data_IF_534442450290
#
_entry.id   IF_534442450290
#
_cell.length_a   1.000
_cell.length_b   1.000
_cell.length_c   1.000
_cell.angle_alpha   90.00
_cell.angle_beta   90.00
_cell.angle_gamma   90.00
#
_symmetry.space_group_name_H-M   'P 1'
#
loop_
_entity.id
_entity.type
_entity.pdbx_description
1 polymer ?
#
# COMPACT_ATOMS: atom_id res chain seq x y z
N UNK A 1 10.11 12.31 -2.93
CA UNK A 1 9.55 11.00 -3.58
C UNK A 1 9.45 9.96 -2.68
N UNK A 2 8.70 9.33 -1.37
CA UNK A 2 8.63 8.03 -1.03
C UNK A 2 8.48 7.03 -1.68
N UNK A 3 10.14 5.97 -1.47
CA UNK A 3 9.99 5.05 -1.99
C UNK A 3 10.06 3.54 -1.10
N UNK A 4 8.82 2.75 -1.72
CA UNK A 4 8.77 1.53 -1.05
C UNK A 4 9.58 0.76 -1.61
N UNK A 5 10.53 -0.04 -1.01
CA UNK A 5 11.13 -1.08 -1.88
C UNK A 5 11.33 -2.02 -0.87
N UNK A 6 11.54 -3.40 -1.52
CA UNK A 6 12.08 -4.42 -0.96
C UNK A 6 13.30 -4.11 -0.10
N UNK A 7 12.98 -4.81 1.32
CA UNK A 7 14.50 -4.97 2.17
C UNK A 7 15.71 -5.17 0.66
N UNK A 8 15.97 -5.66 0.29
CA UNK A 8 17.57 -5.49 -0.94
C UNK A 8 17.78 -3.60 -1.75
N UNK A 9 16.41 -3.33 -2.33
CA UNK A 9 16.40 -2.12 -2.51
C UNK A 9 16.67 -0.97 -1.66
N UNK A 10 16.00 -0.89 -0.63
CA UNK A 10 16.70 -0.15 0.58
C UNK A 10 18.05 0.15 0.73
N UNK A 11 18.41 -1.53 0.87
CA UNK A 11 20.29 -1.16 1.45
C UNK A 11 20.69 -0.88 -0.08
N UNK A 12 20.31 -0.94 -1.36
CA UNK A 12 21.57 -0.76 -2.53
C UNK A 12 21.16 1.09 -2.41
N UNK A 13 19.85 1.41 -2.97
CA UNK A 13 20.01 2.82 -2.45
C UNK A 13 20.93 3.21 -1.52
N UNK A 14 21.08 3.03 -0.31
CA UNK A 14 21.37 3.89 1.01
C UNK A 14 22.75 3.79 0.77
N UNK A 15 23.56 2.45 0.07
CA UNK A 15 24.67 2.48 -0.46
C UNK A 15 25.30 3.34 -1.64
N UNK A 16 24.07 3.38 -2.28
CA UNK A 16 24.56 5.34 -3.75
C UNK A 16 24.97 6.09 -2.90
N UNK A 17 23.93 6.64 -1.51
CA UNK A 17 24.09 7.33 -0.88
C UNK A 17 25.44 7.91 -0.40
N UNK A 18 25.91 6.66 0.50
CA UNK A 18 27.37 6.44 0.95
C UNK A 18 28.20 7.13 0.07
N UNK A 19 28.21 6.10 -1.33
CA UNK A 19 29.33 6.14 -2.59
C UNK A 19 29.19 7.97 -2.82
N UNK A 20 28.09 8.83 -3.08
CA UNK A 20 27.61 9.79 -3.03
C UNK A 20 28.36 10.62 -2.60
N UNK A 21 28.23 10.51 -1.00
CA UNK A 21 29.04 11.28 -0.06
C UNK A 21 30.88 11.23 0.31
N UNK A 22 30.92 9.84 -0.01
CA UNK A 22 32.46 9.29 -0.18
C UNK A 22 32.95 10.13 -1.52
N UNK A 23 32.55 10.10 -2.91
CA UNK A 23 33.02 10.48 -3.97
C UNK A 23 33.16 11.99 -4.20
N UNK A 24 32.04 12.93 -3.22
CA UNK A 24 31.79 14.56 -3.15
C UNK A 24 32.30 15.20 -2.12
N UNK A 25 32.35 14.29 -1.04
CA UNK A 25 32.62 15.23 0.46
C UNK A 25 31.54 15.82 0.26
N UNK A 26 30.16 15.90 -0.10
CA UNK A 26 28.80 16.34 0.79
C UNK A 26 27.52 15.50 1.48
N UNK A 27 27.66 15.60 2.06
CA UNK A 27 26.38 15.37 2.44
C UNK A 27 25.36 14.97 1.29
N UNK A 28 24.57 13.82 1.53
CA UNK A 28 23.53 13.18 0.28
C UNK A 28 22.11 13.92 0.20
N UNK A 29 22.00 15.01 1.54
CA UNK A 29 21.03 15.53 1.38
C UNK A 29 21.30 16.85 0.65
N UNK A 30 22.58 17.76 0.54
CA UNK A 30 23.24 18.97 0.32
C UNK A 30 23.33 18.88 -1.36
N UNK A 31 24.35 17.39 -1.83
CA UNK A 31 24.12 16.70 -3.50
C UNK A 31 23.15 17.39 -3.99
N UNK A 32 21.91 16.01 -3.28
CA UNK A 32 20.63 16.50 -4.18
C UNK A 32 19.94 17.30 -4.45
N UNK A 33 19.85 18.36 -3.62
CA UNK A 33 19.33 19.83 -3.04
C UNK A 33 20.11 20.65 -4.34
N UNK A 34 21.23 21.01 -4.07
CA UNK A 34 22.50 21.94 -4.82
C UNK A 34 22.75 21.26 -6.16
N UNK A 35 22.67 20.11 -6.72
CA UNK A 35 23.10 19.10 -7.42
C UNK A 35 21.75 18.61 -8.64
N UNK A 36 20.68 18.48 -8.08
CA UNK A 36 19.67 18.11 -8.68
C UNK A 36 18.93 18.72 -8.42
N UNK A 37 18.12 19.11 -7.68
CA UNK A 37 16.31 19.71 -7.22
C UNK A 37 16.45 21.38 -7.63
N UNK A 38 17.60 22.16 -7.04
CA UNK A 38 17.81 23.66 -7.44
C UNK A 38 17.86 23.98 -8.93
N UNK A 39 18.66 22.96 -9.95
CA UNK A 39 19.45 23.31 -11.03
C UNK A 39 17.74 22.64 -12.22
N UNK A 40 17.16 21.98 -11.36
CA UNK A 40 16.31 21.11 -12.17
C UNK A 40 14.93 22.56 -12.10
N UNK A 41 14.90 23.52 -10.77
CA UNK A 41 14.08 24.32 -10.57
C UNK A 41 12.77 23.57 -9.42
N UNK A 42 13.30 22.57 -9.07
CA UNK A 42 12.40 22.30 -7.86
C UNK A 42 12.39 22.71 -6.46
N UNK A 43 11.75 23.76 -6.75
CA UNK A 43 11.96 24.55 -5.44
C UNK A 43 11.65 24.03 -3.91
N UNK A 44 10.53 23.39 -4.41
CA UNK A 44 9.72 22.37 -3.48
C UNK A 44 9.76 21.21 -2.81
N UNK A 45 11.20 20.74 -3.08
CA UNK A 45 11.52 19.25 -2.91
C UNK A 45 13.10 19.65 -1.88
N UNK A 46 12.84 19.07 -1.36
CA UNK A 46 13.73 19.28 -0.07
C UNK A 46 13.74 17.35 0.62
N UNK A 47 14.79 17.58 1.92
CA UNK A 47 14.72 16.60 2.90
C UNK A 47 14.32 17.22 4.67
N UNK A 48 14.10 18.40 4.48
CA UNK A 48 13.64 18.90 5.80
C UNK A 48 12.75 17.97 6.66
N UNK A 49 11.97 17.48 6.10
CA UNK A 49 10.46 16.59 6.77
C UNK A 49 10.25 17.34 7.58
N UNK A 50 9.64 19.03 7.49
CA UNK A 50 9.23 19.76 8.16
C UNK A 50 8.46 20.78 7.75
N UNK A 51 7.97 21.44 7.89
CA UNK A 51 7.43 22.87 7.60
C UNK A 51 7.95 23.63 7.55
N UNK A 52 8.92 24.75 6.43
CA UNK A 52 10.03 25.36 6.28
C UNK A 52 9.33 26.39 5.19
N UNK A 53 10.31 27.29 4.70
CA UNK A 53 10.06 28.28 4.04
C UNK A 53 9.39 27.76 2.67
N UNK A 54 10.24 26.72 2.26
CA UNK A 54 9.56 25.86 0.77
C UNK A 54 8.15 25.94 1.03
N UNK A 55 7.27 25.53 2.28
CA UNK A 55 6.06 25.08 2.00
C UNK A 55 5.17 24.53 3.62
N UNK A 56 4.15 24.33 3.42
CA UNK A 56 4.19 23.66 4.39
C UNK A 56 3.60 22.22 4.27
N UNK A 57 4.39 21.46 4.87
CA UNK A 57 4.20 19.95 5.09
C UNK A 57 2.80 19.56 5.47
N UNK A 58 2.10 18.36 4.62
CA UNK A 58 1.04 18.21 4.57
C UNK A 58 0.35 17.18 6.36
N UNK A 59 -0.31 16.75 6.60
CA UNK A 59 -0.67 15.88 7.87
C UNK A 59 -0.55 14.39 7.41
N UNK A 60 0.85 13.77 8.15
CA UNK A 60 0.58 12.23 7.57
C UNK A 60 -0.50 11.66 8.31
N UNK A 61 -1.68 10.63 7.03
CA UNK A 61 -2.15 9.63 7.77
C UNK A 61 -1.96 8.03 7.67
N UNK A 62 -1.97 7.74 8.47
CA UNK A 62 -1.18 6.24 8.54
C UNK A 62 -2.85 5.28 8.78
N UNK A 63 -2.70 4.16 8.71
CA UNK A 63 -3.60 2.73 9.05
C UNK A 63 -5.13 3.37 8.86
N UNK A 64 -6.19 3.22 9.99
CA UNK A 64 -7.03 2.93 9.65
C UNK A 64 -7.48 4.66 9.08
N UNK A 65 -6.75 5.75 8.41
CA UNK A 65 -6.59 7.01 8.87
C UNK A 65 -6.78 8.14 9.95
N UNK A 66 -5.96 7.51 10.46
CA UNK A 66 -5.14 8.36 11.74
C UNK A 66 -4.39 9.26 11.92
N UNK A 67 -3.82 10.62 12.34
CA UNK A 67 -3.09 11.35 11.46
C UNK A 67 -1.93 10.53 12.81
N UNK A 68 -0.54 10.75 12.06
CA UNK A 68 0.93 10.12 12.31
C UNK A 68 1.97 11.45 12.76
N UNK A 69 2.67 10.84 13.33
CA UNK A 69 3.95 11.56 13.20
C UNK A 69 4.80 11.37 12.26
N UNK A 70 5.65 12.63 11.23
CA UNK A 70 6.30 11.77 10.68
C UNK A 70 7.56 11.08 10.94
N UNK A 71 7.79 10.17 10.85
CA UNK A 71 8.77 8.93 10.83
C UNK A 71 9.92 9.59 9.97
N UNK A 72 11.33 9.48 10.72
CA UNK A 72 12.33 9.69 10.33
C UNK A 72 12.81 8.65 9.32
N UNK A 73 13.39 8.62 8.56
CA UNK A 73 14.15 7.56 7.61
C UNK A 73 15.82 8.11 7.71
N UNK A 74 16.47 6.46 8.37
CA UNK A 74 17.96 6.66 8.51
C UNK A 74 18.47 6.94 7.43
N UNK A 75 17.98 6.70 6.26
CA UNK A 75 19.17 6.89 4.87
C UNK A 75 18.13 7.18 3.99
N UNK A 76 18.21 8.62 3.88
CA UNK A 76 17.78 9.68 2.67
C UNK A 76 18.24 9.10 1.21
N UNK A 77 18.70 8.45 1.25
CA UNK A 77 18.57 7.80 -0.69
C UNK A 77 17.63 6.55 -0.65
N UNK A 78 17.35 6.29 0.09
CA UNK A 78 16.07 5.25 0.30
C UNK A 78 14.80 5.69 0.36
N UNK A 79 14.73 6.97 0.36
CA UNK A 79 13.05 7.80 1.18
C UNK A 79 13.47 8.99 1.79
N UNK A 80 12.74 9.37 2.10
CA UNK A 80 12.72 10.73 3.04
C UNK A 80 12.22 12.28 2.10
N UNK A 81 12.83 12.51 0.61
CA UNK A 81 12.51 13.36 -0.11
C UNK A 81 10.93 13.81 0.13
N UNK A 82 11.44 14.99 0.68
CA UNK A 82 9.43 15.68 0.46
C UNK A 82 9.59 16.65 -0.88
N UNK A 83 8.36 16.82 -1.69
CA UNK A 83 8.01 16.83 -2.72
C UNK A 83 6.88 17.46 -2.95
N UNK A 84 6.58 17.99 -4.04
CA UNK A 84 5.47 18.18 -4.54
C UNK A 84 4.91 17.46 -5.79
N UNK A 85 3.47 17.51 -6.44
CA UNK A 85 3.53 16.68 -7.68
C UNK A 85 3.83 17.54 -9.02
N UNK A 86 4.13 19.09 -8.36
CA UNK A 86 4.44 20.05 -9.64
C UNK A 86 6.43 19.63 -9.66
N UNK A 87 6.87 19.13 -8.91
CA UNK A 87 7.96 19.64 -8.98
C UNK A 87 8.44 17.92 -9.23
N UNK A 88 7.77 17.15 -9.16
CA UNK A 88 8.00 15.54 -9.50
C UNK A 88 7.12 15.33 -11.39
N UNK A 89 6.77 16.22 -11.47
CA UNK A 89 6.41 16.33 -12.77
C UNK A 89 7.67 17.18 -13.60
N UNK A 90 8.56 18.14 -12.81
CA UNK A 90 9.84 18.97 -13.54
C UNK A 90 10.52 17.32 -13.94
N UNK A 91 10.66 16.45 -12.51
CA UNK A 91 11.42 15.42 -12.62
C UNK A 91 11.45 14.11 -13.47
N UNK A 92 9.98 14.24 -13.73
CA UNK A 92 9.61 13.52 -14.84
C UNK A 92 10.05 14.11 -16.41
N UNK A 93 10.00 15.35 -16.07
CA UNK A 93 10.39 15.76 -17.72
C UNK A 93 11.88 15.57 -18.03
N UNK A 94 12.52 15.41 -16.90
CA UNK A 94 13.85 15.42 -17.03
C UNK A 94 14.45 13.62 -17.19
N UNK A 95 13.86 13.09 -16.17
CA UNK A 95 14.06 11.69 -16.72
C UNK A 95 13.41 11.31 -18.65
N UNK A 96 12.62 11.78 -18.70
CA UNK A 96 12.40 11.67 -20.46
C UNK A 96 12.81 12.46 -21.39
N UNK A 97 13.81 14.01 -20.81
CA UNK A 97 14.95 14.18 -21.85
C UNK A 97 16.33 12.98 -21.38
N UNK A 98 16.16 12.54 -20.87
CA UNK A 98 17.39 11.61 -20.58
C UNK A 98 17.33 10.27 -20.95
N UNK A 99 16.18 9.90 -21.31
CA UNK A 99 15.72 8.68 -22.00
C UNK A 99 16.22 9.02 -23.63
N UNK A 100 15.24 10.33 -24.59
CA UNK A 100 15.64 11.10 -25.68
C UNK A 100 16.99 10.96 -26.04
N UNK A 101 18.26 10.89 -25.10
CA UNK A 101 19.62 11.22 -24.98
C UNK A 101 20.13 10.63 -25.20
N UNK A 102 19.56 9.33 -25.49
CA UNK A 102 20.02 7.85 -25.37
C UNK A 102 20.82 7.13 -23.70
N UNK A 103 20.60 7.98 -22.59
CA UNK A 103 21.11 7.32 -21.43
C UNK A 103 20.25 6.19 -21.42
N UNK A 104 20.00 5.07 -22.06
CA UNK A 104 19.07 3.97 -21.75
C UNK A 104 19.46 2.87 -20.89
N UNK A 105 20.65 2.62 -20.15
CA UNK A 105 21.24 2.05 -19.08
C UNK A 105 19.97 2.03 -17.70
N UNK A 106 19.91 3.62 -17.51
CA UNK A 106 18.51 3.48 -16.37
C UNK A 106 17.44 2.95 -16.68
N UNK A 107 17.10 2.65 -17.91
CA UNK A 107 15.64 2.43 -17.96
C UNK A 107 15.86 0.80 -18.26
N UNK A 108 17.12 0.32 -18.99
CA UNK A 108 17.47 -1.32 -18.99
C UNK A 108 17.11 -2.07 -18.03
N UNK A 109 16.24 -3.18 -18.05
CA UNK A 109 15.60 -4.11 -17.52
C UNK A 109 17.46 -4.85 -16.51
N UNK A 110 17.17 -5.30 -15.39
CA UNK A 110 18.24 -5.53 -14.85
C UNK A 110 18.39 -7.17 -14.69
N UNK A 111 19.28 -7.80 -15.05
CA UNK A 111 19.06 -9.64 -14.85
C UNK A 111 18.69 -9.93 -13.44
N UNK A 112 18.26 -10.89 -13.25
CA UNK A 112 17.83 -11.61 -11.83
C UNK A 112 17.29 -10.31 -11.14
N UNK A 113 16.54 -9.25 -11.86
CA UNK A 113 15.73 -8.45 -10.86
C UNK A 113 13.97 -9.00 -10.58
N UNK A 114 13.54 -9.82 -11.27
CA UNK A 114 11.93 -10.29 -11.14
C UNK A 114 11.98 -10.18 -9.73
N UNK A 115 10.95 -9.60 -9.35
CA UNK A 115 9.99 -9.16 -8.33
C UNK A 115 8.59 -9.33 -8.83
N UNK A 116 8.39 -9.53 -7.31
CA UNK A 116 6.26 -9.49 -7.13
C UNK A 116 5.77 -8.70 -8.02
N UNK A 117 6.45 -7.48 -8.24
CA UNK A 117 5.61 -6.74 -9.23
C UNK A 117 6.18 -6.33 -10.82
N UNK A 118 7.35 -6.93 -10.94
CA UNK A 118 7.82 -7.14 -12.47
C UNK A 118 9.34 -7.02 -12.10
N UNK A 119 9.94 -7.21 -13.36
CA UNK A 119 11.59 -6.66 -13.78
C UNK A 119 11.89 -5.43 -13.25
N UNK A 120 13.01 -5.08 -12.66
CA UNK A 120 13.55 -3.65 -12.23
C UNK A 120 14.78 -3.10 -13.16
N UNK A 121 14.56 -1.67 -13.46
CA UNK A 121 15.78 -1.00 -14.18
C UNK A 121 16.04 -0.54 -12.71
N UNK A 122 17.19 0.20 -13.35
CA UNK A 122 17.90 1.08 -12.01
C UNK A 122 17.16 2.52 -11.79
N UNK A 123 15.82 2.11 -10.56
CA UNK A 123 15.23 2.88 -9.45
C UNK A 123 13.92 3.26 -10.08
N UNK A 124 13.46 2.17 -11.53
CA UNK A 124 12.06 2.63 -12.31
C UNK A 124 11.90 0.70 -12.66
N UNK A 125 10.48 0.44 -12.62
CA UNK A 125 10.16 -0.38 -13.00
C UNK A 125 9.14 -0.30 -14.75
N UNK A 126 9.76 -1.09 -15.95
CA UNK A 126 9.12 -1.07 -16.80
C UNK A 126 7.71 -1.88 -17.01
N UNK A 127 6.65 -1.25 -17.61
CA UNK A 127 5.86 -1.91 -17.98
C UNK A 127 5.46 -2.11 -19.48
N UNK A 128 5.73 -3.10 -20.08
CA UNK A 128 5.17 -3.15 -21.78
C UNK A 128 3.55 -3.11 -22.28
N UNK A 129 3.69 -2.10 -23.12
CA UNK A 129 2.32 -1.37 -24.20
C UNK A 129 2.38 -2.70 -25.50
N UNK A 130 1.03 -3.17 -25.51
CA UNK A 130 1.29 -4.14 -26.79
C UNK A 130 1.47 -4.25 -28.18
N UNK A 131 2.25 -2.14 -27.82
CA UNK A 131 2.20 -1.83 -29.60
C UNK A 131 3.78 -1.96 -28.93
N UNK A 132 4.54 -2.22 -28.38
CA UNK A 132 5.67 -2.13 -28.04
C UNK A 132 6.47 -0.49 -27.14
N UNK A 133 5.70 0.27 -26.67
CA UNK A 133 6.03 0.96 -25.83
C UNK A 133 6.00 0.81 -24.75
N UNK A 134 7.16 1.21 -23.53
CA UNK A 134 7.38 0.87 -22.36
C UNK A 134 6.97 2.02 -21.78
N UNK A 135 5.92 1.94 -20.46
CA UNK A 135 6.00 2.74 -19.22
C UNK A 135 6.71 2.91 -18.56
N UNK A 136 7.59 3.70 -17.89
CA UNK A 136 8.33 3.15 -16.30
C UNK A 136 7.60 3.92 -15.54
N UNK A 137 7.49 3.20 -14.18
CA UNK A 137 7.00 4.06 -13.12
C UNK A 137 8.03 3.32 -11.77
N UNK A 138 7.76 4.27 -10.83
CA UNK A 138 8.13 3.87 -9.41
C UNK A 138 7.05 4.21 -8.45
N UNK A 139 6.67 3.16 -7.39
CA UNK A 139 6.07 3.66 -6.31
C UNK A 139 6.82 3.70 -4.97
N UNK A 140 6.14 4.77 -4.12
CA UNK A 140 6.63 4.79 -2.74
C UNK A 140 6.06 5.03 -1.94
N UNK A 141 6.07 4.05 -0.73
CA UNK A 141 4.96 4.05 0.49
C UNK A 141 5.87 4.22 1.88
N UNK A 142 5.41 5.20 2.72
CA UNK A 142 5.99 5.17 4.09
C UNK A 142 4.58 5.57 5.01
N UNK A 143 5.14 5.25 6.17
CA UNK A 143 4.10 5.53 7.29
C UNK A 143 3.10 6.44 7.17
N UNK A 144 1.92 6.74 6.64
CA UNK A 144 1.23 7.94 6.52
C UNK A 144 1.53 8.82 4.57
N UNK A 145 2.11 8.26 4.33
CA UNK A 145 2.92 9.01 2.47
C UNK A 145 2.24 8.06 1.72
N UNK A 146 2.12 8.45 0.80
CA UNK A 146 2.07 7.63 -0.89
C UNK A 146 2.80 8.46 -1.66
N UNK A 147 3.41 7.84 -2.52
CA UNK A 147 3.85 8.19 -4.24
C UNK A 147 4.20 7.88 -5.00
N UNK A 148 3.31 7.90 -6.66
CA UNK A 148 3.61 7.18 -7.78
C UNK A 148 4.22 8.16 -8.71
N UNK A 149 4.83 7.97 -9.57
CA UNK A 149 5.85 8.36 -10.71
C UNK A 149 5.44 7.66 -11.85
N UNK A 150 4.99 7.81 -12.76
CA UNK A 150 5.07 7.32 -14.47
C UNK A 150 5.42 7.94 -15.50
N UNK A 151 5.86 7.28 -16.10
CA UNK A 151 6.23 8.00 -17.49
C UNK A 151 5.96 7.70 -18.65
N UNK A 152 6.14 7.85 -19.90
CA UNK A 152 5.85 7.02 -21.26
C UNK A 152 6.67 7.71 -22.08
N UNK A 153 8.35 7.82 -22.24
CA UNK A 153 8.56 8.66 -22.50
C UNK A 153 8.71 8.86 -24.15
N UNK A 154 8.10 8.35 -24.81
CA UNK A 154 8.25 8.43 -26.27
C UNK A 154 7.19 9.11 -26.44
N UNK A 155 6.06 9.04 -26.34
CA UNK A 155 5.16 10.21 -26.37
C UNK A 155 5.04 11.41 -25.27
N UNK A 156 6.22 11.25 -24.51
CA UNK A 156 5.94 12.35 -23.74
C UNK A 156 4.95 12.75 -22.59
N UNK A 157 4.50 11.86 -22.64
CA UNK A 157 3.57 11.60 -21.33
C UNK A 157 3.82 10.99 -20.02
N UNK A 158 2.99 11.65 -18.85
CA UNK A 158 4.05 11.28 -17.33
C UNK A 158 2.63 11.67 -16.40
N UNK A 159 2.38 10.72 -15.41
CA UNK A 159 1.23 11.84 -14.04
C UNK A 159 2.53 11.18 -13.30
N UNK A 160 2.54 12.32 -12.05
CA UNK A 160 3.18 12.30 -10.94
C UNK A 160 1.82 12.72 -9.63
N UNK A 161 1.87 11.51 -9.19
CA UNK A 161 0.82 11.42 -7.92
C UNK A 161 1.65 11.69 -6.60
N UNK A 162 0.94 12.00 -5.30
CA UNK A 162 1.41 12.22 -4.33
C UNK A 162 0.26 12.25 -3.25
N UNK A 163 0.40 11.74 -2.20
CA UNK A 163 -0.51 11.36 -0.98
C UNK A 163 -0.32 11.06 0.20
N UNK A 164 -0.11 12.13 1.22
CA UNK A 164 -1.15 12.23 2.59
C UNK A 164 -1.53 11.32 3.42
N UNK A 165 -1.21 10.05 2.65
CA UNK A 165 -1.88 8.82 3.29
C UNK A 165 -1.42 7.25 3.03
N UNK A 166 -0.88 6.67 3.66
CA UNK A 166 -0.58 5.32 2.98
C UNK A 166 -1.10 3.98 2.61
N UNK A 167 -2.66 4.31 2.88
CA UNK A 167 -3.80 3.75 2.15
C UNK A 167 -4.01 4.38 0.17
N UNK A 168 -3.20 4.92 -0.10
CA UNK A 168 -3.55 5.71 -1.25
C UNK A 168 -2.66 4.94 -2.23
N UNK A 169 -2.06 3.87 -1.49
CA UNK A 169 -1.20 2.58 -2.36
C UNK A 169 -2.14 1.93 -3.70
N UNK A 170 -3.22 1.95 -3.34
CA UNK A 170 -3.88 1.17 -4.34
C UNK A 170 -4.53 2.08 -5.16
N UNK A 171 -5.25 3.23 -4.76
CA UNK A 171 -5.44 4.68 -5.21
C UNK A 171 -4.45 5.18 -6.80
N UNK A 172 -3.35 5.22 -5.85
CA UNK A 172 -2.34 5.87 -7.07
C UNK A 172 -2.57 5.14 -8.36
N UNK A 173 -2.43 3.38 -8.04
CA UNK A 173 -2.12 2.54 -8.91
C UNK A 173 -3.36 2.54 -10.10
N UNK A 174 -4.53 2.46 -9.47
CA UNK A 174 -5.66 2.86 -10.24
C UNK A 174 -5.39 4.11 -11.20
N UNK A 175 -5.15 5.19 -10.45
CA UNK A 175 -5.26 6.23 -11.35
C UNK A 175 -4.11 6.30 -12.28
N UNK A 176 -3.02 5.53 -11.93
CA UNK A 176 -2.07 5.06 -13.39
C UNK A 176 -3.31 3.98 -14.33
N UNK A 177 -3.69 3.12 -13.72
CA UNK A 177 -4.30 2.32 -15.23
C UNK A 177 -5.63 3.68 -15.93
N UNK A 178 -6.63 4.69 -15.32
CA UNK A 178 -6.77 5.20 -15.76
C UNK A 178 -6.41 6.34 -16.54
N UNK A 179 -5.12 6.67 -15.93
CA UNK A 179 -4.65 7.69 -17.11
C UNK A 179 -3.44 7.08 -18.29
N UNK A 180 -3.43 5.52 -17.76
CA UNK A 180 -2.22 4.99 -19.32
C UNK A 180 -3.88 4.76 -20.09
N UNK A 181 -5.26 4.21 -19.94
CA UNK A 181 -5.86 4.54 -20.72
C UNK A 181 -6.47 5.25 -21.43
N UNK A 182 -6.33 6.59 -21.05
CA UNK A 182 -7.08 7.89 -21.59
C UNK A 182 -5.79 8.70 -22.30
N UNK A 183 -4.40 8.53 -21.85
CA UNK A 183 -3.20 9.01 -22.47
C UNK A 183 -2.77 7.81 -23.72
N UNK A 184 -2.60 6.86 -23.23
CA UNK A 184 -1.63 6.09 -23.92
C UNK A 184 -2.66 4.60 -24.61
N UNK A 185 -4.30 4.98 -24.49
CA UNK A 185 -5.09 3.94 -25.57
C UNK A 185 -5.03 2.58 -24.61
N UNK A 186 -4.06 2.08 -23.91
CA UNK A 186 -3.98 0.81 -23.06
C UNK A 186 -3.85 0.77 -21.58
N UNK A 187 -4.57 0.18 -21.04
CA UNK A 187 -4.10 -0.16 -19.09
C UNK A 187 -3.03 -0.56 -18.91
N UNK A 188 -2.20 0.21 -18.09
CA UNK A 188 -1.44 -0.45 -17.57
C UNK A 188 -1.57 -1.02 -16.16
N UNK A 189 -1.16 -2.11 -15.80
CA UNK A 189 -1.38 -2.71 -14.36
C UNK A 189 -0.52 -3.59 -13.87
N UNK A 190 -0.36 -3.26 -12.33
CA UNK A 190 0.41 -4.23 -11.74
C UNK A 190 -0.47 -5.29 -11.58
N UNK A 191 0.05 -6.62 -12.33
CA UNK A 191 -0.72 -8.28 -12.04
C UNK A 191 -0.88 -8.32 -10.86
N UNK A 192 0.28 -8.45 -9.84
CA UNK A 192 -0.52 -8.66 -8.18
C UNK A 192 -1.23 -8.55 -8.00
N UNK A 193 -1.08 -6.71 -7.69
CA UNK A 193 -1.88 -5.95 -7.22
C UNK A 193 -3.66 -6.38 -7.55
N UNK A 194 -3.97 -6.13 -8.46
CA UNK A 194 -5.08 -6.80 -9.78
C UNK A 194 -5.75 -8.06 -9.31
N UNK A 195 -4.65 -8.81 -9.20
CA UNK A 195 -4.76 -10.61 -8.67
C UNK A 195 -5.05 -10.21 -6.90
N UNK A 196 -4.34 -9.72 -6.27
CA UNK A 196 -4.99 -9.47 -4.88
C UNK A 196 -6.22 -8.93 -4.42
N UNK A 197 -6.73 -7.80 -5.29
CA UNK A 197 -8.03 -6.95 -5.52
C UNK A 197 -8.91 -8.49 -5.72
N UNK A 198 -8.58 -9.10 -6.39
CA UNK A 198 -9.89 -10.46 -7.13
C UNK A 198 -9.89 -10.71 -6.08
N UNK A 199 -8.74 -11.56 -5.51
CA UNK A 199 -9.10 -13.02 -4.54
C UNK A 199 -10.01 -12.36 -3.23
N UNK A 200 -9.26 -11.25 -2.73
CA UNK A 200 -10.29 -10.19 -1.74
C UNK A 200 -11.29 -10.17 -1.49
N UNK A 201 -11.49 -9.50 -3.05
CA UNK A 201 -13.62 -9.22 -3.63
C UNK A 201 -13.87 -11.16 -3.65
N UNK A 202 -13.68 -12.19 -3.56
CA UNK A 202 -13.56 -13.21 -3.82
C UNK A 202 -14.33 -13.90 -2.80
N UNK A 203 -13.14 -13.46 -2.04
CA UNK A 203 -12.99 -13.98 -0.56
C UNK A 203 -14.41 -13.80 -0.15
N UNK A 204 -14.49 -12.62 -0.09
CA UNK A 204 -15.78 -11.00 0.29
C UNK A 204 -16.84 -12.07 0.39
N UNK A 205 -17.18 -11.86 -1.37
CA UNK A 205 -18.59 -12.60 -1.77
C UNK A 205 -18.74 -13.77 -1.10
N UNK A 206 -18.00 -14.94 -1.05
CA UNK A 206 -18.04 -16.28 -0.48
C UNK A 206 -18.45 -16.25 1.04
N UNK A 207 -17.87 -15.18 1.25
CA UNK A 207 -18.39 -15.08 2.92
C UNK A 207 -19.53 -14.50 3.12
N UNK A 208 -19.97 -13.76 2.69
CA UNK A 208 -21.08 -13.15 2.44
C UNK A 208 -22.37 -14.15 1.95
N UNK A 209 -22.01 -14.67 0.67
CA UNK A 209 -23.29 -16.00 0.28
C UNK A 209 -23.33 -16.88 1.74
N UNK A 210 -22.45 -16.92 1.99
CA UNK A 210 -22.63 -18.18 3.43
C UNK A 210 -23.12 -17.87 3.98
N UNK A 211 -23.04 -16.17 4.83
CA UNK A 211 -24.20 -15.80 5.81
C UNK A 211 -25.37 -15.97 5.60
N UNK A 212 -25.19 -14.90 4.40
CA UNK A 212 -27.15 -14.09 4.14
C UNK A 212 -27.81 -15.10 4.49
N UNK A 213 -27.70 -16.53 3.73
CA UNK A 213 -29.22 -17.83 3.99
C UNK A 213 -28.82 -18.32 5.15
N UNK A 214 -28.08 -18.43 5.84
CA UNK A 214 -28.02 -18.54 7.71
C UNK A 214 -28.69 -17.55 8.05
N UNK A 215 -28.53 -16.56 7.96
CA UNK A 215 -28.99 -15.09 8.35
C UNK A 215 -30.45 -14.96 8.38
N UNK A 216 -30.77 -15.51 7.20
CA UNK A 216 -32.55 -15.60 6.59
C UNK A 216 -33.04 -16.34 7.71
N UNK A 217 -32.74 -17.79 7.48
CA UNK A 217 -33.08 -18.53 8.00
C UNK A 217 -33.25 -18.80 9.81
N UNK A 218 -32.47 -18.05 10.84
CA UNK A 218 -32.00 -17.49 11.69
C UNK A 218 -33.19 -16.69 11.98
N UNK A 219 -33.47 -15.83 10.78
CA UNK A 219 -34.51 -14.69 11.13
C UNK A 219 -35.68 -15.70 11.11
N UNK A 220 -35.91 -15.99 10.21
CA UNK A 220 -37.44 -16.64 10.09
C UNK A 220 -38.07 -17.49 11.60
N UNK A 221 -36.64 -18.36 11.64
CA UNK A 221 -36.97 -19.16 12.66
C UNK A 221 -37.06 -18.38 14.15
N UNK A 222 -36.55 -17.36 14.75
CA UNK A 222 -36.78 -16.50 15.88
C UNK A 222 -38.18 -15.59 15.72
N UNK A 223 -38.23 -15.30 14.33
CA UNK A 223 -39.72 -14.96 14.16
C UNK A 223 -40.69 -15.44 14.74
N UNK A 224 -40.81 -16.81 14.42
CA UNK A 224 -41.82 -17.58 14.81
C UNK A 224 -41.28 -18.63 15.63
N UNK A 225 -40.74 -17.73 17.13
CA UNK A 225 -40.69 -18.29 18.03
C UNK A 225 -40.08 -20.03 17.99
N UNK A 226 -39.34 -20.60 17.16
CA UNK A 226 -39.03 -21.68 16.97
C UNK A 226 -37.89 -22.04 17.44
N UNK A 227 -37.30 -21.43 18.48
CA UNK A 227 -36.32 -21.73 19.31
C UNK A 227 -35.72 -20.91 21.14
N UNK A 228 -35.35 -22.17 21.56
CA UNK A 228 -35.14 -22.36 22.54
C UNK A 228 -33.98 -22.53 23.31
N UNK A 229 -33.44 -21.92 24.66
CA UNK A 229 -32.15 -21.92 24.60
C UNK A 229 -31.61 -23.36 24.89
N UNK A 230 -30.36 -23.78 25.25
CA UNK A 230 -30.26 -24.75 25.28
C UNK A 230 -29.13 -24.99 26.72
N UNK A 231 -30.04 -25.75 27.65
CA UNK A 231 -29.34 -25.69 29.01
C UNK A 231 -28.41 -26.92 28.93
N UNK A 232 -27.29 -27.26 29.49
CA UNK A 232 -26.30 -28.13 29.99
C UNK A 232 -24.95 -27.90 30.44
N UNK A 233 -24.44 -28.62 30.96
CA UNK A 233 -22.99 -28.37 31.47
C UNK A 233 -22.24 -28.54 30.35
N UNK A 234 -21.91 -29.44 29.57
CA UNK A 234 -21.12 -29.47 28.37
C UNK A 234 -20.99 -28.48 27.48
N UNK A 235 -22.20 -28.35 27.14
CA UNK A 235 -22.13 -26.92 26.15
C UNK A 235 -21.86 -25.57 26.71
N UNK A 236 -22.44 -25.11 27.68
CA UNK A 236 -21.96 -24.00 28.41
C UNK A 236 -20.55 -24.09 28.13
N UNK A 237 -19.57 -24.85 28.31
CA UNK A 237 -18.27 -25.29 28.67
C UNK A 237 -17.81 -25.00 27.15
N UNK A 238 -18.42 -25.67 25.91
CA UNK A 238 -18.40 -25.45 24.92
C UNK A 238 -18.34 -23.94 24.30
N UNK A 239 -19.55 -23.27 24.72
CA UNK A 239 -19.71 -22.14 24.10
C UNK A 239 -18.94 -21.19 25.39
N UNK A 240 -18.77 -21.34 26.45
CA UNK A 240 -17.45 -20.49 26.69
C UNK A 240 -16.28 -20.49 25.75
N UNK A 241 -15.92 -21.64 25.53
CA UNK A 241 -14.61 -21.78 24.66
C UNK A 241 -14.63 -21.04 23.52
N UNK A 242 -15.59 -21.37 22.71
CA UNK A 242 -16.12 -20.94 21.46
C UNK A 242 -15.67 -19.30 21.52
N UNK A 243 -16.58 -18.69 22.79
CA UNK A 243 -16.83 -17.09 22.64
C UNK A 243 -15.67 -16.89 23.17
N UNK A 244 -14.33 -17.59 23.99
CA UNK A 244 -13.22 -17.02 24.07
C UNK A 244 -11.94 -17.23 22.76
N UNK A 245 -12.16 -18.54 22.70
CA UNK A 245 -11.27 -18.33 21.43
C UNK A 245 -11.83 -17.33 19.79
N UNK A 246 -13.04 -16.71 20.02
CA UNK A 246 -13.84 -15.85 19.47
C UNK A 246 -13.13 -14.64 19.53
N UNK A 247 -13.10 -13.92 21.21
CA UNK A 247 -12.35 -12.91 21.49
C UNK A 247 -10.98 -12.86 21.24
N UNK A 248 -10.39 -14.35 21.16
CA UNK A 248 -9.30 -14.34 20.79
C UNK A 248 -8.57 -13.64 19.77
N UNK A 249 -9.41 -14.62 18.47
CA UNK A 249 -9.17 -14.45 16.98
C UNK A 249 -9.61 -13.04 16.47
N UNK A 250 -10.97 -13.00 17.12
CA UNK A 250 -10.82 -11.16 16.65
C UNK A 250 -9.71 -9.96 17.35
N UNK A 251 -9.54 -10.16 18.79
CA UNK A 251 -8.82 -9.43 19.10
C UNK A 251 -7.14 -9.39 18.10
N UNK A 252 -6.74 -10.55 17.64
CA UNK A 252 -5.65 -10.99 16.66
C UNK A 252 -5.90 -10.41 15.70
N UNK A 253 -7.05 -10.59 14.95
CA UNK A 253 -7.56 -9.25 13.92
C UNK A 253 -7.45 -7.92 13.68
N UNK A 254 -8.23 -7.66 14.91
CA UNK A 254 -8.69 -6.30 15.19
C UNK A 254 -6.91 -5.33 15.99
N UNK A 255 -6.57 -5.91 16.67
CA UNK A 255 -5.18 -5.74 17.28
C UNK A 255 -3.93 -5.99 17.08
N UNK A 256 -4.20 -6.28 15.67
CA UNK A 256 -2.77 -7.02 15.09
C UNK A 256 -1.70 -5.69 14.97
N UNK A 257 -1.98 -4.44 14.96
CA UNK A 257 -0.93 -3.79 15.24
C UNK A 257 -0.51 -3.99 16.40
N UNK A 258 -1.17 -3.71 17.66
CA UNK A 258 -0.43 -3.46 19.11
C UNK A 258 0.40 -4.72 19.49
N UNK A 259 -0.29 -6.23 18.28
CA UNK A 259 0.66 -7.81 19.02
C UNK A 259 1.99 -7.50 18.34
N UNK A 260 1.59 -6.99 16.87
CA UNK A 260 3.10 -6.73 16.26
C UNK A 260 4.04 -5.53 17.12
N UNK A 261 3.46 -4.61 17.71
CA UNK A 261 4.26 -3.81 18.32
C UNK A 261 4.68 -4.13 19.31
N UNK A 262 4.21 -4.78 20.46
CA UNK A 262 4.66 -5.80 21.50
C UNK A 262 6.05 -7.26 20.96
N UNK A 263 5.38 -7.90 20.11
CA UNK A 263 6.45 -8.80 19.88
C UNK A 263 7.43 -8.47 19.30
N UNK A 264 7.24 -7.42 17.95
CA UNK A 264 8.48 -7.31 17.31
C UNK A 264 9.30 -5.80 17.37
N UNK A 265 8.33 -5.02 18.04
CA UNK A 265 8.92 -3.48 18.42
C UNK A 265 8.67 -2.80 17.11
N UNK A 266 7.88 -3.42 16.16
CA UNK A 266 7.70 -2.65 15.20
C UNK A 266 6.07 -2.09 14.74
N UNK A 267 5.86 -0.56 14.42
CA UNK A 267 4.15 -0.66 13.88
C UNK A 267 3.89 -0.90 13.31
N UNK A 268 2.85 -1.78 12.74
CA UNK A 268 1.96 -2.77 11.76
C UNK A 268 1.24 -2.21 10.82
N UNK A 269 1.50 -0.65 10.60
CA UNK A 269 1.35 0.38 9.49
C UNK A 269 1.47 -0.30 8.27
N UNK A 270 2.52 -0.77 7.94
CA UNK A 270 3.16 -1.03 6.92
C UNK A 270 1.98 -2.64 6.39
N UNK A 271 1.97 -3.90 7.35
CA UNK A 271 1.20 -4.77 6.77
C UNK A 271 -0.24 -4.48 5.99
N UNK A 272 -0.72 -3.43 6.86
CA UNK A 272 -2.46 -3.20 5.95
C UNK A 272 -1.88 -1.99 5.37
N UNK A 273 -0.83 -1.38 4.96
CA UNK A 273 -0.72 -0.31 3.74
C UNK A 273 -1.00 -1.49 2.26
N UNK A 274 -0.62 -2.53 2.21
CA UNK A 274 -0.53 -3.39 1.10
C UNK A 274 -1.82 -4.25 0.83
N UNK A 275 -2.49 -4.63 2.13
CA UNK A 275 -3.98 -4.91 1.90
C UNK A 275 -4.85 -4.38 1.13
N UNK A 276 -5.93 -4.75 0.15
CA UNK A 276 -6.82 -4.45 -0.56
C UNK A 276 -7.87 -3.51 0.46
N UNK A 277 -8.64 -3.09 0.36
CA UNK A 277 -9.60 -2.32 0.93
C UNK A 277 -11.13 -3.00 1.57
N UNK A 278 -10.85 -3.46 1.05
CA UNK A 278 -11.63 -5.00 1.45
C UNK A 278 -11.53 -5.93 2.54
N UNK A 279 -10.40 -5.86 2.72
CA UNK A 279 -9.75 -6.66 3.97
C UNK A 279 -10.51 -6.56 5.33
N UNK A 280 -11.17 -4.71 5.59
CA UNK A 280 -11.93 -4.79 6.46
C UNK A 280 -13.24 -5.07 6.83
N UNK A 281 -13.70 -5.43 5.16
CA UNK A 281 -15.21 -5.75 4.98
C UNK A 281 -15.46 -7.54 5.16
N UNK A 282 -13.96 -7.98 4.77
CA UNK A 282 -13.68 -9.23 4.87
C UNK A 282 -13.82 -9.76 6.68
N UNK A 283 -12.94 -9.20 7.40
CA UNK A 283 -12.89 -9.24 8.35
C UNK A 283 -14.32 -8.75 9.25
N UNK A 284 -14.68 -7.98 9.21
CA UNK A 284 -16.35 -7.83 9.79
C UNK A 284 -17.52 -8.79 9.49
N UNK A 285 -17.08 -9.24 8.37
CA UNK A 285 -18.06 -10.60 7.89
C UNK A 285 -17.58 -11.35 8.42
N UNK A 286 -16.22 -11.74 8.64
CA UNK A 286 -16.09 -12.74 9.64
C UNK A 286 -16.46 -12.93 11.01
N UNK A 287 -16.35 -11.50 11.53
CA UNK A 287 -17.20 -11.51 12.83
C UNK A 287 -18.42 -11.86 13.04
N UNK A 288 -19.54 -11.31 12.14
CA UNK A 288 -20.80 -11.46 12.04
C UNK A 288 -20.92 -13.56 11.86
N UNK A 289 -20.61 -13.92 10.83
CA UNK A 289 -20.34 -15.20 11.07
C UNK A 289 -19.92 -15.85 12.10
N UNK A 290 -19.07 -15.68 12.60
CA UNK A 290 -18.69 -16.74 14.27
C UNK A 290 -19.97 -16.32 15.09
N UNK A 291 -19.85 -14.65 15.25
CA UNK A 291 -21.36 -14.62 16.15
C UNK A 291 -22.27 -15.39 15.72
N UNK A 292 -22.91 -15.64 14.35
CA UNK A 292 -24.31 -16.29 14.28
C UNK A 292 -23.82 -17.92 14.69
N UNK A 293 -22.60 -18.76 14.29
CA UNK A 293 -21.88 -19.76 14.91
C UNK A 293 -22.03 -19.77 16.12
N UNK A 294 -21.77 -19.05 16.66
CA UNK A 294 -21.77 -19.01 18.87
C UNK A 294 -23.51 -19.00 18.68
N UNK A 295 -24.60 -18.02 18.40
CA UNK A 295 -25.89 -17.88 18.40
C UNK A 295 -26.33 -19.40 18.35
N UNK A 296 -25.96 -19.76 17.09
CA UNK A 296 -26.55 -21.61 16.69
C UNK A 296 -25.95 -22.10 17.33
N UNK A 297 -24.83 -22.81 17.98
CA UNK A 297 -24.60 -23.67 18.95
C UNK A 297 -25.81 -23.58 20.45
N UNK A 298 -25.51 -22.75 20.69
CA UNK A 298 -27.04 -21.92 22.13
C UNK A 298 -27.88 -21.78 21.97
N UNK A 299 -28.89 -22.34 20.58
CA UNK A 299 -30.26 -22.47 20.59
C UNK A 299 -30.43 -23.49 20.20
N UNK A 300 -31.79 -24.32 19.94
CA UNK A 300 -32.24 -24.99 19.48
C UNK A 300 -33.42 -24.96 18.80
N UNK A 301 -33.80 -25.40 17.71
CA UNK A 301 -35.12 -25.55 17.27
C UNK A 301 -36.43 -26.32 18.09
N UNK A 302 -37.44 -25.50 18.53
CA UNK A 302 -38.64 -25.91 19.52
C UNK A 302 -39.08 -27.11 18.73
N UNK A 303 -39.46 -28.31 19.30
CA UNK A 303 -39.83 -29.14 19.00
C UNK A 303 -41.18 -29.15 18.51
#
# INVERSE_FOLDING_TARGET
>A
MVVVSSCREFVGHGICQLVIEEVTGMQFEDYMVTQVFEPLGMTQTDYSNQSNEKGELAVPYAGLGEATEVVPIVMNGAGGVTSTSHDLAIFELELMKYYANGCGEMFREQENTQSAGGTYALGIIPRYLSDGRVVYEHNGTLTGWNAQLVIEPVSGNGIAVVSNSDKAYYMTYELMEVWSQKALGERVSDDLMKSMKQWFMVIKYVILFCIMPVAIIMMNNFRKHRYVCRTGCIRTGLSIFAFLFFIIADGIVFYTDWIFKLVWGMDNYFLFTFFPPDFKAIQMEAVILLIMILIRINIRKKI
#
